data_IF_120800070309
#
_entry.id   IF_120800070309
#
_cell.length_a   1.000
_cell.length_b   1.000
_cell.length_c   1.000
_cell.angle_alpha   90.00
_cell.angle_beta   90.00
_cell.angle_gamma   90.00
#
_symmetry.space_group_name_H-M   'P 1'
#
loop_
_entity.id
_entity.type
_entity.pdbx_description
1 polymer ?
#
# COMPACT_ATOMS: atom_id res chain seq x y z
N UNK A 1 -0.66 -4.95 -6.35
CA UNK A 1 0.65 -5.05 -5.93
C UNK A 1 1.08 -5.66 -7.56
N UNK A 2 1.16 -6.44 -7.30
CA UNK A 2 2.04 -7.63 -9.14
C UNK A 2 1.99 -6.68 -10.34
N UNK A 3 0.79 -6.50 -10.80
CA UNK A 3 0.93 -5.23 -11.84
C UNK A 3 1.41 -3.78 -11.69
N UNK A 4 1.38 -3.31 -11.17
CA UNK A 4 2.01 -2.23 -10.61
C UNK A 4 3.42 -2.04 -10.11
N UNK A 5 4.56 -3.25 -9.21
CA UNK A 5 5.12 -3.74 -9.78
C UNK A 5 6.03 -3.86 -11.29
N UNK A 6 5.07 -4.63 -12.20
CA UNK A 6 6.03 -5.04 -12.73
C UNK A 6 5.98 -3.83 -13.91
N UNK A 7 4.42 -2.89 -13.88
CA UNK A 7 4.57 -1.88 -14.61
C UNK A 7 5.57 -0.66 -14.17
N UNK A 8 5.62 -0.84 -13.18
CA UNK A 8 6.69 0.37 -12.70
C UNK A 8 8.35 -0.20 -13.08
N UNK A 9 8.59 -1.47 -13.22
CA UNK A 9 10.07 -1.77 -13.77
C UNK A 9 9.55 -1.36 -15.48
N UNK A 10 8.54 -2.39 -16.10
CA UNK A 10 8.46 -2.00 -17.79
C UNK A 10 8.39 -0.17 -18.34
N UNK A 11 8.39 0.22 -17.58
CA UNK A 11 8.50 1.80 -17.37
C UNK A 11 9.58 2.81 -17.52
N UNK A 12 10.39 2.41 -16.80
CA UNK A 12 11.85 2.78 -16.95
C UNK A 12 12.36 3.08 -18.38
N UNK A 13 12.64 3.97 -18.51
CA UNK A 13 13.01 4.59 -20.37
C UNK A 13 14.38 3.28 -20.60
N UNK A 14 14.05 3.03 -21.68
CA UNK A 14 15.14 1.94 -22.16
C UNK A 14 16.42 2.75 -22.57
N UNK A 15 16.31 4.47 -22.90
CA UNK A 15 17.80 4.97 -22.65
C UNK A 15 18.16 4.90 -21.94
N UNK A 16 18.08 4.65 -20.12
CA UNK A 16 18.60 4.68 -19.01
C UNK A 16 18.77 3.26 -18.87
N UNK A 17 18.54 2.01 -19.53
CA UNK A 17 18.80 1.07 -19.58
C UNK A 17 20.67 0.70 -20.59
N UNK A 18 20.42 1.16 -21.72
CA UNK A 18 20.65 1.47 -22.82
C UNK A 18 22.53 1.82 -21.65
N UNK A 19 21.82 3.27 -21.13
CA UNK A 19 23.21 3.63 -20.78
C UNK A 19 24.16 2.98 -19.72
N UNK A 20 22.99 2.22 -18.94
CA UNK A 20 23.69 1.67 -17.87
C UNK A 20 24.49 0.17 -18.27
N UNK A 21 23.93 -0.34 -19.67
CA UNK A 21 24.52 -1.82 -20.32
C UNK A 21 26.12 -0.59 -20.64
N UNK A 22 26.15 -0.06 -21.05
CA UNK A 22 27.26 0.70 -21.99
C UNK A 22 28.28 1.02 -21.04
N UNK A 23 27.72 1.40 -19.85
CA UNK A 23 28.79 1.85 -18.97
C UNK A 23 29.12 0.34 -17.96
N UNK A 24 28.65 -0.77 -18.27
CA UNK A 24 29.10 -1.97 -18.23
C UNK A 24 28.60 -2.60 -16.81
N UNK A 25 27.29 -2.07 -16.49
CA UNK A 25 26.20 -2.85 -15.55
C UNK A 25 26.26 -4.63 -16.10
N UNK A 26 26.21 -5.29 -15.17
CA UNK A 26 25.89 -6.17 -15.02
C UNK A 26 23.94 -6.32 -14.76
N UNK A 27 23.38 -7.47 -15.21
CA UNK A 27 21.72 -7.48 -15.32
C UNK A 27 21.08 -7.02 -13.74
N UNK A 28 22.40 -8.06 -12.68
CA UNK A 28 22.07 -7.35 -11.37
C UNK A 28 22.46 -6.07 -10.79
N UNK A 29 23.13 -5.52 -11.32
CA UNK A 29 23.35 -4.23 -11.28
C UNK A 29 22.32 -3.07 -12.27
N UNK A 30 21.72 -3.17 -12.79
CA UNK A 30 20.75 -2.65 -13.57
C UNK A 30 19.56 -2.57 -12.67
N UNK A 31 19.15 -3.62 -12.36
CA UNK A 31 18.10 -4.48 -11.79
C UNK A 31 18.14 -3.60 -10.37
N UNK A 32 19.09 -3.65 -9.55
CA UNK A 32 19.03 -3.08 -8.51
C UNK A 32 19.34 -1.78 -8.08
N UNK A 33 20.28 -1.15 -9.08
CA UNK A 33 20.80 0.53 -8.98
C UNK A 33 19.62 1.24 -10.16
N UNK A 34 19.48 0.82 -10.86
CA UNK A 34 18.58 1.32 -12.07
C UNK A 34 17.04 1.37 -12.07
N UNK A 35 16.86 -0.14 -12.15
CA UNK A 35 15.21 -0.29 -12.30
C UNK A 35 14.54 -0.07 -11.22
N UNK A 36 15.02 -0.96 -9.76
CA UNK A 36 14.30 -0.97 -8.49
C UNK A 36 13.80 0.60 -8.68
N UNK A 37 14.94 1.43 -8.30
CA UNK A 37 14.93 2.52 -7.49
C UNK A 37 13.82 3.45 -8.53
N UNK A 38 13.80 3.34 -10.11
CA UNK A 38 13.34 4.40 -10.78
C UNK A 38 11.53 3.38 -10.70
N UNK A 39 11.21 2.47 -10.37
CA UNK A 39 10.05 2.08 -10.05
C UNK A 39 9.39 2.05 -8.72
N UNK A 40 10.81 2.34 -8.03
CA UNK A 40 9.82 2.84 -6.58
C UNK A 40 8.36 3.07 -5.90
N UNK A 41 8.20 4.67 -7.36
CA UNK A 41 7.15 5.34 -6.94
C UNK A 41 5.80 4.91 -7.31
N UNK A 42 6.00 3.80 -8.37
CA UNK A 42 5.05 2.72 -8.83
C UNK A 42 4.53 1.87 -7.72
N UNK A 43 5.95 1.00 -7.23
CA UNK A 43 5.54 0.04 -6.03
C UNK A 43 4.96 0.61 -4.74
N UNK A 44 5.61 2.24 -3.97
CA UNK A 44 4.79 2.81 -3.47
C UNK A 44 3.26 2.92 -3.70
N UNK A 45 3.49 3.25 -4.73
CA UNK A 45 1.46 3.67 -5.11
C UNK A 45 0.56 2.54 -5.19
N UNK A 46 1.59 1.18 -5.58
CA UNK A 46 0.47 -0.44 -5.36
C UNK A 46 0.48 -0.51 -3.67
N UNK A 47 1.66 -0.48 -3.15
CA UNK A 47 1.52 -0.70 -1.83
C UNK A 47 0.30 0.05 -1.22
N UNK A 48 0.19 1.15 -1.26
CA UNK A 48 -0.99 2.07 -1.11
C UNK A 48 -2.16 1.92 -0.85
N UNK A 49 -2.44 0.85 -2.40
CA UNK A 49 -3.70 0.83 -2.98
C UNK A 49 -3.61 -0.74 -1.95
N UNK A 50 -2.98 -1.73 -2.12
CA UNK A 50 -2.96 -2.98 -1.35
C UNK A 50 -3.26 -2.70 0.12
N UNK A 51 -2.90 -1.85 0.25
CA UNK A 51 -2.93 -1.35 2.07
C UNK A 51 -4.44 -1.08 2.45
N UNK A 52 -4.92 -0.08 1.78
CA UNK A 52 -6.35 0.24 1.87
C UNK A 52 -7.71 -0.51 1.36
N UNK A 53 -6.75 -1.53 0.64
CA UNK A 53 -8.01 -2.79 0.44
C UNK A 53 -8.30 -3.90 1.40
N UNK A 54 -6.58 -4.21 1.55
CA UNK A 54 -6.72 -4.86 3.18
C UNK A 54 -7.00 -4.61 4.50
N UNK A 55 -7.59 -3.05 4.36
CA UNK A 55 -8.20 -2.60 5.73
C UNK A 55 -9.39 -2.57 5.35
N UNK A 56 -9.90 -2.45 4.55
CA UNK A 56 -11.73 -2.44 3.83
C UNK A 56 -11.67 -4.27 3.66
N UNK A 57 -10.91 -5.13 3.91
CA UNK A 57 -10.93 -6.40 3.95
C UNK A 57 -10.89 -7.17 5.36
N UNK A 58 -9.95 -6.62 6.19
CA UNK A 58 -10.29 -6.49 7.69
C UNK A 58 -11.92 -6.28 8.47
N UNK A 59 -12.23 -5.50 7.88
CA UNK A 59 -13.72 -4.76 8.64
C UNK A 59 -14.31 -5.79 8.19
N UNK A 60 -14.39 -6.61 7.18
CA UNK A 60 -15.45 -7.45 6.39
C UNK A 60 -15.44 -8.69 7.41
N UNK A 61 -14.27 -9.20 7.35
CA UNK A 61 -13.50 -10.49 7.81
C UNK A 61 -14.35 -10.57 9.19
N UNK A 62 -14.88 -9.58 10.15
CA UNK A 62 -15.55 -9.84 11.51
C UNK A 62 -17.02 -10.28 11.45
N UNK A 63 -17.17 -10.37 10.02
CA UNK A 63 -18.49 -11.23 9.52
C UNK A 63 -18.47 -12.78 9.79
N UNK A 64 -17.07 -12.93 10.06
CA UNK A 64 -16.86 -14.44 9.50
C UNK A 64 -16.39 -15.20 11.41
N UNK A 65 -16.29 -13.67 12.16
CA UNK A 65 -15.99 -14.10 13.25
C UNK A 65 -14.59 -14.00 13.54
N UNK A 66 -14.09 -13.59 12.90
CA UNK A 66 -12.26 -12.10 12.87
C UNK A 66 -12.07 -11.66 13.77
N UNK A 67 -11.76 -11.52 15.28
CA UNK A 67 -11.15 -10.57 16.20
C UNK A 67 -10.89 -9.34 16.23
N UNK A 68 -11.46 -8.30 16.92
CA UNK A 68 -10.45 -6.76 16.51
C UNK A 68 -11.66 -5.81 16.49
N UNK A 69 -10.98 -5.04 15.91
CA UNK A 69 -12.07 -3.65 15.63
C UNK A 69 -13.49 -3.94 14.54
N UNK A 70 -13.48 -4.93 14.10
CA UNK A 70 -14.50 -5.23 13.46
C UNK A 70 -15.70 -5.74 13.83
N UNK A 71 -14.91 -6.74 14.90
CA UNK A 71 -15.96 -7.38 15.75
C UNK A 71 -17.24 -6.80 16.62
N UNK A 72 -16.34 -5.62 17.03
CA UNK A 72 -17.41 -4.42 18.04
C UNK A 72 -18.23 -3.61 16.90
N UNK A 73 -17.92 -3.22 15.89
CA UNK A 73 -19.24 -3.10 14.42
C UNK A 73 -19.95 -4.09 14.06
N UNK A 74 -19.32 -5.66 14.57
CA UNK A 74 -20.45 -6.70 13.78
C UNK A 74 -21.43 -6.75 15.08
N UNK A 75 -20.89 -6.54 15.97
CA UNK A 75 -21.93 -7.06 17.44
C UNK A 75 -22.79 -6.02 17.50
N UNK A 76 -22.33 -4.57 17.36
CA UNK A 76 -23.13 -3.38 17.28
C UNK A 76 -24.13 -2.88 16.42
N UNK A 77 -23.90 -4.07 15.46
CA UNK A 77 -25.14 -4.48 14.42
C UNK A 77 -26.17 -5.39 14.79
N UNK A 78 -25.58 -6.57 15.45
CA UNK A 78 -26.14 -7.31 15.90
C UNK A 78 -27.42 -6.81 16.65
N UNK A 79 -27.00 -6.12 18.04
CA UNK A 79 -27.12 -5.32 19.10
C UNK A 79 -28.06 -3.93 18.75
N UNK A 80 -28.34 -3.90 17.71
CA UNK A 80 -29.10 -2.52 17.01
C UNK A 80 -28.51 -1.20 17.95
N UNK A 81 -27.45 -1.52 18.35
CA UNK A 81 -26.77 -0.31 18.76
C UNK A 81 -26.09 0.73 18.30
N UNK A 82 -26.25 1.66 17.53
CA UNK A 82 -26.20 2.66 16.85
C UNK A 82 -24.60 3.50 17.23
N UNK A 83 -24.73 3.62 18.37
CA UNK A 83 -24.05 4.66 19.50
C UNK A 83 -22.58 3.76 19.58
N UNK A 84 -22.51 2.58 19.67
CA UNK A 84 -21.32 1.60 19.39
C UNK A 84 -21.05 1.04 18.14
N UNK A 85 -21.67 1.62 16.89
CA UNK A 85 -21.06 0.83 15.65
C UNK A 85 -20.56 2.22 15.53
N UNK A 86 -21.08 3.54 15.71
CA UNK A 86 -20.48 4.76 15.56
C UNK A 86 -19.01 5.14 15.63
N UNK A 87 -18.94 4.63 17.21
CA UNK A 87 -17.65 4.61 17.63
C UNK A 87 -16.42 4.09 17.04
N UNK A 88 -16.63 2.58 17.03
CA UNK A 88 -16.13 1.34 16.29
C UNK A 88 -15.49 2.06 14.89
N UNK A 89 -17.00 2.37 13.63
CA UNK A 89 -16.47 3.37 12.90
C UNK A 89 -15.47 4.48 12.97
N UNK A 90 -15.43 5.01 13.31
CA UNK A 90 -14.36 6.22 14.18
C UNK A 90 -13.36 5.71 13.67
N UNK A 91 -13.24 4.86 15.19
CA UNK A 91 -11.84 4.26 15.31
C UNK A 91 -11.00 3.35 14.24
N UNK A 92 -11.69 3.03 13.49
CA UNK A 92 -11.03 2.19 12.03
C UNK A 92 -11.04 3.40 11.08
N UNK A 93 -11.89 4.66 10.77
CA UNK A 93 -11.45 5.67 10.27
C UNK A 93 -9.98 5.74 10.64
N UNK A 94 -9.78 6.54 11.85
CA UNK A 94 -8.70 7.21 12.42
C UNK A 94 -7.41 6.06 12.38
N UNK A 95 -7.82 5.29 12.30
CA UNK A 95 -6.32 4.01 11.95
C UNK A 95 -6.15 4.33 10.45
N UNK A 96 -7.09 3.87 9.62
CA UNK A 96 -7.09 4.01 8.38
C UNK A 96 -6.66 5.70 8.07
N UNK A 97 -6.97 6.13 8.10
CA UNK A 97 -6.20 7.95 8.06
C UNK A 97 -4.41 8.44 8.60
N UNK A 98 -4.49 7.45 10.11
CA UNK A 98 -2.89 7.39 10.53
C UNK A 98 -2.13 6.75 9.46
N UNK A 99 -2.49 5.58 8.85
CA UNK A 99 -1.58 4.90 8.27
C UNK A 99 -1.76 5.19 6.46
N UNK A 100 -2.65 5.95 5.87
CA UNK A 100 -2.36 6.82 4.86
C UNK A 100 -1.28 7.95 5.06
N UNK A 101 -1.92 8.09 6.36
CA UNK A 101 -0.30 9.55 6.61
C UNK A 101 1.01 9.20 6.54
N UNK A 102 1.16 7.70 7.07
CA UNK A 102 2.69 7.08 7.52
C UNK A 102 3.40 6.99 6.21
N UNK A 103 2.40 6.42 5.12
CA UNK A 103 2.51 5.74 4.12
C UNK A 103 2.57 7.38 3.06
N UNK A 104 2.33 8.37 3.10
CA UNK A 104 2.35 9.39 2.37
C UNK A 104 3.49 9.91 2.45
N UNK A 105 4.23 10.19 4.29
CA UNK A 105 5.33 10.51 4.72
C UNK A 105 6.59 9.73 4.08
N UNK A 106 6.19 8.31 3.97
CA UNK A 106 7.23 7.10 3.32
C UNK A 106 7.82 8.08 1.67
N UNK A 107 6.09 7.86 1.12
CA UNK A 107 6.48 8.10 -0.30
C UNK A 107 7.00 9.46 -0.38
N UNK A 108 6.85 10.34 0.36
CA UNK A 108 7.55 11.39 0.00
C UNK A 108 9.26 11.89 0.11
N UNK A 109 9.69 11.21 1.91
CA UNK A 109 10.79 10.66 1.52
C UNK A 109 11.42 10.15 0.50
N UNK A 110 11.36 9.33 -0.41
CA UNK A 110 11.33 8.29 -1.77
C UNK A 110 11.16 10.00 -2.86
N UNK A 111 10.66 10.23 -3.07
CA UNK A 111 10.34 11.64 -3.75
C UNK A 111 11.54 12.74 -3.83
N UNK A 112 12.28 12.89 -2.54
CA UNK A 112 13.18 13.72 -2.44
C UNK A 112 14.41 13.40 -2.65
N UNK A 113 14.84 12.17 -3.11
CA UNK A 113 15.87 11.48 -3.14
C UNK A 113 15.97 11.15 -5.15
#
# INVERSE_FOLDING_TARGET
MIKLTALGIRQVPESTKEAALAFGASERQLLRKVELPMAVPSIMAGLNQTIMLALSMATISAFIGAEGLGAIVTSALGDAQAGKGLLAGVAIALVAMMIDRILRGIRNSFSRI
#
